data_IF_441297079874
#
_entry.id   IF_441297079874
#
_cell.length_a   1.000
_cell.length_b   1.000
_cell.length_c   1.000
_cell.angle_alpha   90.00
_cell.angle_beta   90.00
_cell.angle_gamma   90.00
#
_symmetry.space_group_name_H-M   'P 1'
#
loop_
_entity.id
_entity.type
_entity.pdbx_description
1 polymer ?
#
# COMPACT_ATOMS: atom_id res chain seq x y z
N UNK A 1 -27.24 -3.47 24.67
CA UNK A 1 -26.29 -3.93 23.81
C UNK A 1 -25.94 -2.32 24.36
N UNK A 2 -25.09 -2.54 25.52
CA UNK A 2 -24.25 -1.12 25.98
C UNK A 2 -23.22 -0.40 25.30
N UNK A 3 -23.81 1.04 25.06
CA UNK A 3 -23.69 1.98 24.43
C UNK A 3 -22.14 2.42 23.99
N UNK A 4 -21.10 1.69 24.62
CA UNK A 4 -19.44 1.32 25.22
C UNK A 4 -19.14 0.29 24.07
N UNK A 5 -19.98 -1.00 24.17
CA UNK A 5 -19.93 -1.89 23.04
C UNK A 5 -19.76 -1.32 21.60
N UNK A 6 -20.74 -0.48 21.21
CA UNK A 6 -21.23 -0.32 20.22
C UNK A 6 -19.42 1.31 19.59
N UNK A 7 -19.09 1.68 21.00
CA UNK A 7 -17.86 2.34 20.93
C UNK A 7 -16.56 1.68 20.34
N UNK A 8 -16.61 0.50 21.18
CA UNK A 8 -15.70 -0.56 20.60
C UNK A 8 -15.53 -0.88 19.60
N UNK A 9 -17.09 -1.25 18.70
CA UNK A 9 -16.98 -1.49 17.72
C UNK A 9 -16.60 -0.68 16.48
N UNK A 10 -17.31 0.65 16.68
CA UNK A 10 -16.68 1.94 15.91
C UNK A 10 -15.34 1.77 15.78
N UNK A 11 -14.28 1.76 17.09
CA UNK A 11 -13.06 1.88 16.84
C UNK A 11 -12.40 0.50 16.19
N UNK A 12 -12.95 -0.31 16.28
CA UNK A 12 -12.52 -1.45 15.51
C UNK A 12 -12.65 -1.05 14.03
N UNK A 13 -14.01 -0.79 13.58
CA UNK A 13 -13.87 -0.23 11.89
C UNK A 13 -13.33 0.14 11.56
N UNK A 14 -13.22 1.47 12.30
CA UNK A 14 -12.16 2.47 12.01
C UNK A 14 -10.78 1.55 11.83
N UNK A 15 -9.87 1.29 12.81
CA UNK A 15 -8.49 0.34 12.49
C UNK A 15 -8.87 -0.78 11.18
N UNK A 16 -9.51 -1.39 11.26
CA UNK A 16 -9.85 -2.38 9.95
C UNK A 16 -9.66 -1.03 8.44
N UNK A 17 -10.25 -0.08 8.86
CA UNK A 17 -10.25 0.97 7.65
C UNK A 17 -8.84 1.30 7.46
N UNK A 18 -8.31 1.81 8.54
CA UNK A 18 -6.93 2.59 8.18
C UNK A 18 -5.64 1.12 8.20
N UNK A 19 -5.87 0.18 8.71
CA UNK A 19 -5.46 -1.36 7.76
C UNK A 19 -5.28 -1.52 6.76
N UNK A 20 -6.47 -1.19 5.92
CA UNK A 20 -6.81 -1.75 4.45
C UNK A 20 -5.94 -0.54 3.66
N UNK A 21 -6.05 1.34 4.63
CA UNK A 21 -5.74 1.99 3.74
C UNK A 21 -3.86 2.14 3.78
N UNK A 22 -3.00 1.74 5.01
CA UNK A 22 -1.82 1.50 4.87
C UNK A 22 -1.02 0.05 3.89
N UNK A 23 -2.09 -0.45 3.69
CA UNK A 23 -1.96 -2.16 3.17
C UNK A 23 -1.37 -1.13 1.84
N UNK A 24 -2.56 -0.32 1.13
CA UNK A 24 -2.94 -0.22 -0.34
C UNK A 24 -1.82 0.62 -0.68
N UNK A 25 -1.31 1.60 0.70
CA UNK A 25 -0.29 2.82 0.34
C UNK A 25 1.33 1.65 0.13
N UNK A 26 1.36 0.91 1.16
CA UNK A 26 2.53 0.12 0.88
C UNK A 26 2.68 -0.80 -0.51
N UNK A 27 1.64 -1.01 -1.01
CA UNK A 27 1.61 -1.71 -2.36
C UNK A 27 2.12 -0.48 -3.50
N UNK A 28 1.50 0.43 -3.14
CA UNK A 28 1.45 1.64 -4.41
C UNK A 28 3.22 1.62 -4.54
N UNK A 29 3.66 2.63 -3.10
CA UNK A 29 5.12 2.34 -2.63
C UNK A 29 6.52 1.73 -3.43
N UNK A 30 6.06 0.27 -2.90
CA UNK A 30 6.41 -0.88 -3.23
C UNK A 30 6.38 -1.35 -5.05
N UNK A 31 5.29 -1.04 -6.00
CA UNK A 31 5.07 -1.27 -7.41
C UNK A 31 6.07 0.07 -7.90
N UNK A 32 5.97 1.20 -7.25
CA UNK A 32 7.04 2.63 -7.88
C UNK A 32 8.26 2.06 -7.64
N UNK A 33 8.77 1.46 -6.11
CA UNK A 33 10.12 1.20 -6.53
C UNK A 33 10.71 0.18 -7.23
N UNK A 34 9.22 -0.98 -7.36
CA UNK A 34 9.95 -1.95 -8.30
C UNK A 34 9.93 -1.09 -9.95
N UNK A 35 9.07 -0.86 -10.39
CA UNK A 35 8.97 0.37 -11.47
C UNK A 35 10.50 1.05 -11.56
N UNK A 36 10.88 1.48 -10.43
CA UNK A 36 12.45 2.64 -10.78
C UNK A 36 13.45 1.68 -10.64
N UNK A 37 13.69 0.68 -9.66
CA UNK A 37 14.36 -0.43 -10.09
C UNK A 37 14.41 -0.63 -11.45
N UNK A 38 13.69 -1.35 -12.06
CA UNK A 38 13.59 -2.08 -13.58
C UNK A 38 14.26 -1.28 -14.28
N UNK A 39 13.68 0.18 -14.45
CA UNK A 39 14.41 1.01 -15.42
C UNK A 39 15.76 1.34 -15.26
N UNK A 40 16.38 0.86 -13.88
CA UNK A 40 17.59 1.15 -13.33
C UNK A 40 18.28 0.48 -14.01
N UNK A 41 18.18 -1.30 -13.97
CA UNK A 41 18.55 -2.03 -14.24
C UNK A 41 18.42 -1.90 -15.93
N UNK A 42 17.17 -1.77 -16.50
CA UNK A 42 17.10 -2.28 -17.98
C UNK A 42 18.32 -1.20 -18.49
N UNK A 43 18.63 0.19 -18.13
CA UNK A 43 19.45 1.23 -18.59
C UNK A 43 20.78 0.72 -18.72
N UNK A 44 21.08 0.28 -16.60
CA UNK A 44 22.27 -0.23 -16.54
C UNK A 44 23.03 -1.51 -17.84
N UNK A 45 21.97 -2.24 -17.99
CA UNK A 45 22.14 -3.48 -19.05
C UNK A 45 22.58 -3.17 -20.35
N UNK A 46 21.61 -1.93 -20.60
CA UNK A 46 22.13 -0.84 -22.54
C UNK A 46 23.63 -0.61 -22.30
N UNK A 47 23.94 0.12 -21.52
CA UNK A 47 24.67 0.91 -21.40
C UNK A 47 25.92 -0.20 -21.28
N UNK A 48 26.22 -1.19 -20.51
CA UNK A 48 26.65 -2.20 -20.14
C UNK A 48 27.14 -3.22 -21.47
N UNK A 49 26.27 -3.41 -22.17
CA UNK A 49 26.25 -4.08 -23.54
C UNK A 49 26.50 -3.29 -24.43
N UNK A 50 26.35 -1.88 -24.80
CA UNK A 50 27.44 -1.11 -25.65
C UNK A 50 29.25 -0.95 -25.67
N UNK A 51 29.57 -1.49 -24.35
CA UNK A 51 31.00 -1.48 -24.13
C UNK A 51 31.59 -3.03 -24.70
N UNK A 52 30.36 -4.28 -24.74
CA UNK A 52 30.85 -5.07 -25.16
C UNK A 52 30.71 -5.08 -26.80
N UNK A 53 29.71 -5.11 -26.90
CA UNK A 53 29.46 -4.97 -28.21
C UNK A 53 29.76 -3.76 -29.09
N UNK A 54 30.80 -4.00 -30.20
CA UNK A 54 31.03 -2.48 -30.96
C UNK A 54 30.53 -2.27 -31.98
N UNK A 55 29.64 -1.31 -31.69
CA UNK A 55 28.61 -0.63 -31.88
C UNK A 55 28.50 0.67 -32.75
N UNK A 56 29.96 0.50 -33.11
CA UNK A 56 30.42 1.86 -33.54
C UNK A 56 30.62 0.77 -35.53
N UNK A 57 30.34 -0.82 -35.09
CA UNK A 57 30.37 -1.60 -36.30
C UNK A 57 28.91 -2.01 -37.01
N UNK A 58 28.04 -1.54 -36.02
CA UNK A 58 26.31 -1.80 -36.14
C UNK A 58 25.28 -1.14 -36.28
N UNK A 59 25.82 0.86 -36.07
CA UNK A 59 25.58 1.70 -36.64
C UNK A 59 26.50 2.46 -37.33
N UNK A 60 25.55 3.64 -37.99
CA UNK A 60 26.38 4.28 -39.27
C UNK A 60 26.58 5.85 -38.45
N UNK A 61 26.84 6.02 -37.11
CA UNK A 61 27.47 7.10 -36.30
C UNK A 61 28.59 7.22 -36.36
N UNK A 62 28.94 8.49 -36.39
CA UNK A 62 30.52 8.62 -36.08
C UNK A 62 30.55 8.59 -34.47
N UNK A 63 31.92 7.45 -34.50
CA UNK A 63 32.22 7.30 -32.69
C UNK A 63 32.65 8.01 -32.19
N UNK A 64 32.75 9.50 -32.48
CA UNK A 64 32.68 10.65 -31.40
C UNK A 64 31.46 11.01 -31.01
N UNK A 65 30.32 10.83 -31.84
CA UNK A 65 28.54 11.06 -31.50
C UNK A 65 28.52 10.03 -30.15
N UNK A 66 28.59 9.10 -30.38
CA UNK A 66 28.21 7.82 -30.05
C UNK A 66 28.77 7.67 -28.39
N UNK A 67 30.18 8.35 -28.41
CA UNK A 67 30.76 8.00 -27.05
C UNK A 67 29.91 9.41 -25.98
N UNK A 68 29.91 10.52 -26.76
CA UNK A 68 29.32 11.65 -26.09
C UNK A 68 28.00 11.30 -25.94
N UNK A 69 27.00 10.28 -26.26
CA UNK A 69 25.58 9.72 -25.93
C UNK A 69 25.45 8.22 -25.06
N UNK A 70 26.94 7.98 -25.09
CA UNK A 70 26.78 7.09 -23.61
C UNK A 70 27.10 7.86 -22.50
N UNK A 71 28.09 8.96 -22.45
CA UNK A 71 28.69 9.38 -21.85
C UNK A 71 27.28 10.34 -21.05
N UNK A 72 26.89 10.88 -21.64
CA UNK A 72 25.25 11.72 -21.49
C UNK A 72 24.39 10.98 -20.40
N UNK A 73 24.10 9.63 -21.22
CA UNK A 73 22.94 8.64 -20.86
C UNK A 73 23.40 8.07 -19.22
N UNK A 74 24.72 7.84 -19.10
CA UNK A 74 25.42 7.63 -18.10
C UNK A 74 25.57 8.36 -16.12
N UNK A 75 25.76 9.63 -17.03
CA UNK A 75 25.14 10.94 -16.39
C UNK A 75 23.92 11.19 -15.74
N UNK A 76 23.01 10.89 -16.82
CA UNK A 76 21.22 11.03 -16.41
C UNK A 76 21.14 9.38 -15.65
N UNK A 77 21.85 8.41 -16.13
CA UNK A 77 21.29 7.48 -15.42
C UNK A 77 21.59 7.45 -13.35
N UNK A 78 23.28 7.95 -13.35
CA UNK A 78 23.15 8.52 -11.96
C UNK A 78 22.80 9.62 -11.49
N UNK A 79 22.03 10.64 -12.10
CA UNK A 79 20.83 11.70 -11.58
C UNK A 79 20.09 11.00 -11.14
N UNK A 80 19.25 10.12 -11.74
CA UNK A 80 18.20 9.31 -11.62
C UNK A 80 18.65 8.56 -10.12
N UNK A 81 19.93 7.72 -10.22
CA UNK A 81 19.88 7.13 -8.65
C UNK A 81 19.63 7.94 -7.78
N UNK A 82 20.47 9.06 -7.36
CA UNK A 82 20.38 10.07 -6.83
C UNK A 82 18.96 10.15 -6.54
N UNK A 83 18.17 10.51 -7.12
CA UNK A 83 16.61 11.04 -7.18
C UNK A 83 16.08 10.27 -6.51
N UNK A 84 16.12 8.64 -7.07
CA UNK A 84 15.34 7.75 -6.12
C UNK A 84 15.90 7.46 -4.91
N UNK A 85 16.81 7.13 -4.34
CA UNK A 85 17.61 7.40 -3.00
C UNK A 85 16.97 8.32 -2.50
N UNK A 86 16.81 9.48 -2.97
CA UNK A 86 15.92 10.62 -1.94
C UNK A 86 14.50 10.40 -1.29
N UNK A 87 14.05 9.71 -2.35
CA UNK A 87 12.37 9.66 -2.85
C UNK A 87 12.25 8.47 -2.03
N UNK A 88 13.11 7.74 -1.87
CA UNK A 88 12.62 6.25 -0.65
C UNK A 88 11.79 5.50 -0.59
N UNK A 89 10.88 5.34 -1.77
CA UNK A 89 9.93 4.09 -1.68
C UNK A 89 9.58 3.09 -0.72
N UNK A 90 11.01 2.67 -1.08
CA UNK A 90 10.91 1.16 -0.41
C UNK A 90 10.93 1.60 0.93
N UNK A 91 11.66 2.18 1.50
CA UNK A 91 11.14 2.32 3.22
C UNK A 91 10.14 2.95 3.58
N UNK A 92 9.24 3.94 2.62
CA UNK A 92 8.06 4.39 2.96
C UNK A 92 6.93 3.20 3.11
N UNK A 93 7.34 2.42 1.57
CA UNK A 93 6.73 1.09 1.60
C UNK A 93 6.88 0.40 3.14
N UNK A 94 7.60 -0.16 3.23
CA UNK A 94 8.09 -0.53 4.64
C UNK A 94 7.27 0.18 6.32
N UNK A 95 7.33 1.30 6.18
CA UNK A 95 6.65 2.31 7.41
C UNK A 95 5.31 1.72 7.51
N UNK A 96 4.73 2.23 5.65
CA UNK A 96 3.32 1.91 5.85
C UNK A 96 2.88 0.06 6.11
N UNK A 97 3.61 -0.51 5.29
CA UNK A 97 3.08 -1.84 5.93
C UNK A 97 3.63 -2.33 7.20
N UNK A 98 4.09 -1.70 8.38
CA UNK A 98 4.90 -2.16 9.42
C UNK A 98 3.13 -1.73 10.11
N UNK A 99 2.74 -0.52 10.23
CA UNK A 99 1.85 0.25 10.38
C UNK A 99 0.05 -0.58 10.31
N UNK A 100 0.06 -1.17 8.84
CA UNK A 100 -1.01 -1.78 8.39
C UNK A 100 -0.88 -3.42 9.61
N UNK A 101 -0.03 -3.78 9.86
CA UNK A 101 0.35 -4.83 10.70
C UNK A 101 -0.31 -4.38 11.82
N UNK A 102 0.12 -3.36 12.87
CA UNK A 102 0.04 -2.85 14.29
C UNK A 102 -1.82 -2.92 14.15
N UNK A 103 -1.94 -2.00 12.93
CA UNK A 103 -3.81 -1.76 12.97
C UNK A 103 -4.46 -3.08 12.85
N UNK A 104 -4.03 -4.01 12.34
CA UNK A 104 -4.82 -5.71 12.03
C UNK A 104 -4.29 -6.03 13.64
N UNK A 105 -3.32 -6.64 14.32
CA UNK A 105 -2.92 -6.68 15.67
C UNK A 105 -4.33 -5.78 16.52
N UNK A 106 -4.47 -4.55 16.53
CA UNK A 106 -5.09 -3.69 17.50
C UNK A 106 -6.78 -4.16 17.02
N UNK A 107 -7.38 -4.09 15.75
CA UNK A 107 -8.18 -4.66 15.78
C UNK A 107 -8.53 -6.27 15.97
N UNK A 108 -7.70 -7.31 15.85
CA UNK A 108 -8.47 -8.37 16.78
C UNK A 108 -7.84 -8.43 18.26
N UNK A 109 -7.26 -7.50 18.64
CA UNK A 109 -7.11 -7.39 19.72
C UNK A 109 -8.10 -6.96 20.47
N UNK A 110 -9.12 -5.51 20.13
CA UNK A 110 -10.23 -5.09 20.64
C UNK A 110 -11.95 -6.23 20.11
N UNK A 111 -11.42 -7.10 19.02
CA UNK A 111 -12.07 -8.03 19.00
C UNK A 111 -12.19 -9.52 19.87
N UNK A 112 -11.33 -9.91 20.66
CA UNK A 112 -11.19 -10.80 21.45
C UNK A 112 -11.34 -10.31 22.76
N UNK A 113 -11.07 -8.90 23.38
CA UNK A 113 -11.49 -8.11 24.33
C UNK A 113 -13.16 -7.75 24.36
N UNK A 114 -13.89 -7.76 23.12
CA UNK A 114 -14.96 -7.68 23.14
C UNK A 114 -15.96 -8.61 23.43
N UNK A 115 -15.41 -9.71 22.84
CA UNK A 115 -16.08 -10.77 23.13
C UNK A 115 -15.84 -11.18 25.00
N UNK A 116 -14.66 -10.95 25.29
CA UNK A 116 -14.55 -10.88 26.94
C UNK A 116 -15.74 -10.07 27.88
N UNK A 117 -15.79 -9.09 27.10
CA UNK A 117 -16.53 -7.54 28.33
C UNK A 117 -17.70 -8.21 27.97
N UNK A 118 -18.39 -8.79 26.54
CA UNK A 118 -19.99 -9.70 26.75
C UNK A 118 -20.07 -10.35 27.83
N UNK A 119 -19.00 -11.49 28.42
CA UNK A 119 -19.46 -12.81 29.10
C UNK A 119 -18.99 -12.07 30.57
N UNK A 120 -18.05 -10.93 30.74
CA UNK A 120 -17.97 -10.79 32.09
C UNK A 120 -18.75 -9.01 32.50
N UNK A 121 -19.62 -9.05 33.60
CA UNK A 121 -20.25 -7.43 33.63
C UNK A 121 -19.25 -6.53 33.72
N UNK A 122 -18.38 -6.49 33.25
CA UNK A 122 -16.89 -5.28 33.12
C UNK A 122 -17.52 -4.17 33.30
N UNK A 123 -17.25 -3.35 34.20
CA UNK A 123 -17.91 -1.73 34.11
C UNK A 123 -17.27 -0.98 33.05
N UNK A 124 -18.31 -0.04 32.52
CA UNK A 124 -18.01 0.75 31.13
C UNK A 124 -16.66 1.81 31.09
N UNK A 125 -16.14 2.44 32.49
CA UNK A 125 -14.62 3.33 33.17
C UNK A 125 -13.50 2.57 32.38
N UNK A 126 -13.95 1.61 32.85
CA UNK A 126 -12.33 1.08 32.56
C UNK A 126 -12.24 -0.17 31.44
N UNK A 127 -12.98 0.14 30.31
CA UNK A 127 -12.89 -0.44 28.88
C UNK A 127 -12.45 0.73 27.88
N UNK A 128 -13.23 1.67 28.47
CA UNK A 128 -12.42 3.27 27.61
C UNK A 128 -11.55 3.87 28.37
N UNK A 129 -10.70 3.49 28.86
CA UNK A 129 -9.52 3.45 29.43
C UNK A 129 -8.27 2.83 29.18
N UNK A 130 -8.48 1.54 29.25
CA UNK A 130 -7.93 0.42 28.24
C UNK A 130 -7.75 0.80 26.84
N UNK A 131 -8.56 1.28 26.28
CA UNK A 131 -8.70 1.32 24.95
C UNK A 131 -7.67 2.81 24.52
N UNK A 132 -8.01 3.40 25.51
CA UNK A 132 -7.64 4.75 25.05
C UNK A 132 -6.17 4.58 25.52
N UNK A 133 -4.93 3.81 26.45
CA UNK A 133 -3.95 3.82 27.14
C UNK A 133 -3.26 2.97 26.16
N UNK A 134 -4.00 1.40 25.99
CA UNK A 134 -3.43 0.57 25.32
C UNK A 134 -3.48 0.85 23.22
N UNK A 135 -4.02 2.41 22.69
CA UNK A 135 -3.58 2.05 21.58
C UNK A 135 -3.29 3.61 20.96
N UNK A 136 -2.91 4.70 22.36
CA UNK A 136 -2.06 5.46 22.47
C UNK A 136 -1.10 5.91 21.42
N UNK A 137 -0.65 4.67 21.26
CA UNK A 137 0.82 4.62 20.54
C UNK A 137 0.34 4.38 18.94
N UNK A 138 -0.63 4.12 18.68
CA UNK A 138 -1.14 3.70 16.96
C UNK A 138 -0.81 5.51 16.42
N UNK A 139 -1.11 6.63 17.25
CA UNK A 139 -1.20 7.75 16.61
C UNK A 139 0.40 8.46 16.10
N UNK A 140 1.38 7.35 16.68
CA UNK A 140 2.41 7.85 16.66
C UNK A 140 3.37 7.12 15.05
N UNK A 141 2.18 6.22 14.37
CA UNK A 141 2.68 5.84 13.33
C UNK A 141 2.58 6.85 12.08
N UNK A 142 2.97 6.15 11.18
CA UNK A 142 3.23 6.65 9.79
C UNK A 142 2.07 7.33 9.46
N UNK A 143 1.60 8.93 9.38
CA UNK A 143 0.36 9.57 8.72
C UNK A 143 0.28 9.12 7.24
N UNK A 144 -1.45 8.57 7.16
CA UNK A 144 -2.26 8.84 5.97
C UNK A 144 -1.92 9.86 5.17
N UNK A 145 -1.36 10.45 4.11
CA UNK A 145 -1.65 11.86 3.48
C UNK A 145 -2.96 12.65 3.27
N UNK A 146 -3.43 13.04 3.87
CA UNK A 146 -5.01 14.06 3.43
C UNK A 146 -5.61 13.96 2.00
N UNK A 147 -4.60 14.51 1.22
CA UNK A 147 -5.31 14.55 0.20
C UNK A 147 -5.43 12.92 -0.36
N UNK A 148 -4.81 11.88 0.39
CA UNK A 148 -5.42 10.81 -0.44
C UNK A 148 -6.89 9.45 0.52
N UNK A 149 -7.01 10.15 1.47
CA UNK A 149 -7.93 9.76 2.46
C UNK A 149 -9.14 9.56 1.91
N UNK A 150 -9.64 10.06 1.22
CA UNK A 150 -11.03 9.97 0.68
C UNK A 150 -10.97 8.67 -0.29
N UNK A 151 -10.05 8.67 -1.39
CA UNK A 151 -9.41 7.81 -2.29
C UNK A 151 -9.45 6.34 -1.50
N UNK A 152 -8.41 6.76 -0.59
CA UNK A 152 -8.32 5.48 0.27
C UNK A 152 -9.99 4.52 0.84
N UNK A 153 -10.25 5.49 1.49
CA UNK A 153 -11.51 5.33 1.81
C UNK A 153 -12.28 4.84 0.91
N UNK A 154 -13.19 4.96 -0.18
CA UNK A 154 -13.40 5.18 -1.09
C UNK A 154 -12.92 3.35 -1.73
N UNK A 155 -11.76 3.11 -1.42
CA UNK A 155 -10.94 2.09 -1.95
C UNK A 155 -11.03 0.96 -1.27
N UNK A 156 -11.05 1.07 0.60
CA UNK A 156 -12.00 0.13 1.41
C UNK A 156 -12.56 -0.02 1.12
N UNK A 157 -14.28 1.01 1.00
CA UNK A 157 -15.29 0.50 0.90
C UNK A 157 -15.63 -0.39 -0.29
N UNK A 158 -15.40 -0.19 -1.57
CA UNK A 158 -15.37 -0.85 -2.51
C UNK A 158 -14.56 -1.92 -2.56
N UNK A 159 -13.55 -2.28 -1.62
CA UNK A 159 -12.55 -3.80 -1.18
C UNK A 159 -14.11 -4.58 -0.27
N UNK A 160 -14.21 -3.86 0.55
CA UNK A 160 -15.29 -5.14 1.35
C UNK A 160 -16.47 -5.35 0.53
N UNK A 161 -17.04 -4.05 -0.24
CA UNK A 161 -18.51 -4.81 -0.95
C UNK A 161 -17.81 -5.45 -2.33
N UNK A 162 -16.99 -5.65 -2.69
CA UNK A 162 -16.58 -6.86 -3.70
C UNK A 162 -16.37 -8.02 -2.98
N UNK A 163 -15.83 -7.76 -1.38
CA UNK A 163 -15.24 -9.26 -0.97
C UNK A 163 -16.51 -9.80 -0.42
N UNK A 164 -17.61 -8.84 -0.41
CA UNK A 164 -19.37 -9.67 0.10
C UNK A 164 -19.91 -10.08 -1.38
N UNK A 165 -19.12 -9.37 -2.42
CA UNK A 165 -20.23 -9.86 -3.71
C UNK A 165 -19.36 -11.08 -3.56
N UNK A 166 -18.07 -11.39 -3.97
CA UNK A 166 -17.06 -12.72 -4.00
C UNK A 166 -17.77 -13.92 -3.06
N UNK A 167 -18.10 -13.55 -1.88
CA UNK A 167 -18.78 -14.50 -1.20
C UNK A 167 -20.10 -15.41 -1.33
N UNK A 168 -20.82 -14.20 -2.56
CA UNK A 168 -22.26 -14.68 -2.75
C UNK A 168 -22.04 -15.58 -3.90
N UNK A 169 -20.79 -15.21 -5.10
CA UNK A 169 -20.63 -16.03 -6.20
C UNK A 169 -19.56 -16.85 -5.86
N UNK A 170 -19.33 -17.54 -5.19
CA UNK A 170 -17.89 -18.61 -5.10
C UNK A 170 -17.41 -19.56 -6.70
N UNK A 171 -18.24 -19.72 -6.90
CA UNK A 171 -18.31 -20.66 -7.88
C UNK A 171 -18.05 -19.70 -9.78
N UNK A 172 -18.03 -18.53 -9.99
CA UNK A 172 -17.93 -17.92 -11.08
C UNK A 172 -16.18 -17.46 -10.87
N UNK A 173 -15.55 -17.60 -12.02
CA UNK A 173 -14.14 -17.14 -12.47
C UNK A 173 -14.02 -15.49 -12.04
N UNK A 174 -12.72 -15.19 -11.43
CA UNK A 174 -12.86 -14.09 -10.76
C UNK A 174 -13.12 -12.83 -11.56
N UNK A 175 -12.55 -12.98 -13.14
CA UNK A 175 -12.51 -12.24 -14.06
C UNK A 175 -14.15 -11.43 -14.66
N UNK A 176 -15.19 -12.88 -14.11
CA UNK A 176 -16.44 -12.71 -14.70
C UNK A 176 -17.01 -11.67 -13.28
N UNK A 177 -16.51 -12.32 -12.23
CA UNK A 177 -16.90 -11.85 -11.01
C UNK A 177 -16.87 -9.98 -11.27
N UNK A 178 -15.32 -9.22 -11.33
CA UNK A 178 -15.31 -8.00 -11.47
C UNK A 178 -16.18 -7.19 -12.95
N UNK A 179 -16.39 -7.67 -13.42
CA UNK A 179 -17.06 -7.04 -14.75
C UNK A 179 -18.69 -6.95 -14.07
N UNK A 180 -18.84 -8.54 -13.56
CA UNK A 180 -20.26 -8.50 -12.77
C UNK A 180 -19.91 -7.28 -11.74
N UNK A 181 -19.78 -7.06 -10.81
CA UNK A 181 -19.47 -6.18 -9.95
C UNK A 181 -19.09 -4.59 -10.12
N UNK A 182 -18.87 -4.64 -11.30
CA UNK A 182 -18.70 -3.34 -11.95
C UNK A 182 -19.83 -2.66 -12.45
N UNK A 183 -20.59 -3.30 -13.50
CA UNK A 183 -21.82 -3.39 -13.69
C UNK A 183 -23.25 -3.14 -12.92
N UNK A 184 -22.90 -3.84 -11.77
CA UNK A 184 -23.79 -4.10 -10.35
C UNK A 184 -23.76 -2.64 -9.79
N UNK A 185 -23.14 -2.41 -9.72
CA UNK A 185 -22.39 -0.92 -8.69
C UNK A 185 -22.56 0.53 -9.48
N UNK A 186 -22.69 0.71 -10.95
CA UNK A 186 -23.27 1.28 -12.20
C UNK A 186 -24.73 1.72 -12.17
N UNK A 187 -25.56 0.07 -12.13
CA UNK A 187 -27.17 0.76 -12.20
C UNK A 187 -27.53 0.29 -11.06
N UNK A 188 -27.38 1.09 -9.11
CA UNK A 188 -27.81 1.18 -8.22
C UNK A 188 -27.53 2.64 -8.03
#
# INVERSE_FOLDING_TARGET
MSLLLDFANTKKNIFDMLASMHFKLSDNYNKWNIFFDCIEILIAVLLCGTTFLDISKIFIFNNLNLRIIISFISILLFAFTLIKQRLDFKRRSEYHKIAGKLYVNAKNDLSQNMNIWRNSNTEDTNIMEYINNTYKNLNELIQIPESKFHKLKHYHQYKVEFSKFLDNNKTKPWLLCKILFFFNIKFK
#
